data_IF_231719593181
#
_entry.id   IF_231719593181
#
_cell.length_a   1.000
_cell.length_b   1.000
_cell.length_c   1.000
_cell.angle_alpha   90.00
_cell.angle_beta   90.00
_cell.angle_gamma   90.00
#
_symmetry.space_group_name_H-M   'P 1'
#
loop_
_entity.id
_entity.type
_entity.pdbx_description
1 polymer ?
#
# COMPACT_ATOMS: atom_id res chain seq x y z
N UNK A 1 -14.86 -23.12 -9.53
CA UNK A 1 -14.04 -22.59 -9.26
C UNK A 1 -14.62 -21.00 -8.71
N UNK A 2 -14.66 -20.24 -7.41
CA UNK A 2 -15.47 -19.15 -7.45
C UNK A 2 -14.80 -17.83 -7.30
N UNK A 3 -14.83 -17.24 -7.65
CA UNK A 3 -14.23 -15.56 -7.92
C UNK A 3 -14.83 -14.62 -7.29
N UNK A 4 -14.44 -13.82 -6.27
CA UNK A 4 -14.41 -12.82 -5.35
C UNK A 4 -13.91 -11.72 -5.31
N UNK A 5 -14.29 -10.31 -5.36
CA UNK A 5 -13.11 -9.05 -5.51
C UNK A 5 -12.96 -9.05 -3.61
N UNK A 6 -11.59 -8.44 -3.34
CA UNK A 6 -10.60 -8.28 -2.11
C UNK A 6 -9.22 -7.27 -2.69
N UNK A 7 -9.49 -6.74 -1.58
CA UNK A 7 -7.71 -5.95 -1.58
C UNK A 7 -6.96 -6.97 -1.67
N UNK A 8 -5.75 -6.46 -2.30
CA UNK A 8 -4.63 -6.93 -3.06
C UNK A 8 -3.66 -7.80 -2.77
N UNK A 9 -3.20 -6.96 -1.26
CA UNK A 9 -2.18 -6.93 -0.27
C UNK A 9 -2.35 -8.19 0.56
N UNK A 10 -3.75 -8.17 0.51
CA UNK A 10 -4.60 -9.47 1.97
C UNK A 10 -4.34 -10.75 0.96
N UNK A 11 -4.59 -10.42 -0.05
CA UNK A 11 -4.62 -11.63 -1.01
C UNK A 11 -2.93 -12.64 -1.42
N UNK A 12 -2.44 -11.27 -1.27
CA UNK A 12 -0.73 -11.92 -1.74
C UNK A 12 -0.34 -12.13 -0.18
N UNK A 13 -0.39 -11.60 0.61
CA UNK A 13 0.11 -12.31 2.03
C UNK A 13 -0.88 -13.37 1.79
N UNK A 14 -2.31 -13.58 2.14
CA UNK A 14 -2.40 -15.19 2.33
C UNK A 14 -1.39 -16.04 1.56
N UNK A 15 -1.47 -15.70 0.08
CA UNK A 15 -1.19 -16.62 -0.84
C UNK A 15 0.51 -17.53 -0.53
N UNK A 16 0.98 -16.08 -0.02
CA UNK A 16 2.94 -16.30 -0.42
C UNK A 16 2.83 -16.72 1.56
N UNK A 17 2.58 -15.54 2.50
CA UNK A 17 2.63 -16.32 3.69
C UNK A 17 2.42 -17.56 4.61
N UNK A 18 0.79 -17.35 4.23
CA UNK A 18 -0.09 -18.60 4.99
C UNK A 18 -0.24 -19.12 3.90
N UNK A 19 0.39 -19.77 2.28
CA UNK A 19 0.47 -20.96 1.57
C UNK A 19 -1.29 -21.01 0.97
N UNK A 20 -2.16 -20.02 1.34
CA UNK A 20 -3.80 -20.43 0.54
C UNK A 20 -3.53 -20.64 -0.92
N UNK A 21 -4.04 -21.48 -1.18
CA UNK A 21 -4.19 -21.63 -2.76
C UNK A 21 -5.14 -20.23 -2.94
N UNK A 22 -4.92 -19.47 -3.14
CA UNK A 22 -5.61 -17.85 -3.81
C UNK A 22 -4.44 -17.16 -4.81
N UNK A 23 -5.14 -17.15 -5.68
CA UNK A 23 -4.66 -16.36 -7.42
C UNK A 23 -5.00 -14.82 -7.41
N UNK A 24 -4.50 -13.98 -8.33
CA UNK A 24 -5.10 -12.91 -8.42
C UNK A 24 -5.53 -12.48 -9.82
N UNK A 25 -6.48 -13.11 -10.05
CA UNK A 25 -6.54 -12.73 -11.58
C UNK A 25 -6.67 -11.45 -12.33
N UNK A 26 -5.53 -10.69 -12.13
CA UNK A 26 -5.38 -9.39 -12.62
C UNK A 26 -5.93 -8.82 -14.05
N UNK A 27 -5.61 -9.72 -15.49
CA UNK A 27 -6.65 -9.76 -16.62
C UNK A 27 -8.18 -9.88 -16.66
N UNK A 28 -8.69 -10.18 -14.98
CA UNK A 28 -10.18 -9.95 -15.26
C UNK A 28 -10.55 -8.65 -15.03
N UNK A 29 -9.46 -7.49 -14.80
CA UNK A 29 -10.06 -6.44 -14.54
C UNK A 29 -9.49 -5.87 -12.96
N UNK A 30 -9.59 -4.76 -12.18
CA UNK A 30 -9.37 -4.48 -11.23
C UNK A 30 -9.75 -3.13 -10.98
N UNK A 31 -9.96 -3.04 -9.92
CA UNK A 31 -10.58 -1.16 -9.05
C UNK A 31 -8.81 -0.71 -8.71
N UNK A 32 -8.73 0.46 -9.19
CA UNK A 32 -7.99 1.59 -9.01
C UNK A 32 -8.30 2.49 -7.56
N UNK A 33 -7.36 2.05 -6.77
CA UNK A 33 -8.30 3.12 -5.20
C UNK A 33 -6.72 3.58 -4.86
N UNK A 34 -6.60 4.53 -4.60
CA UNK A 34 -5.39 5.56 -4.09
C UNK A 34 -6.41 6.19 -2.60
N UNK A 35 -5.49 6.02 -1.75
CA UNK A 35 -6.05 6.33 -0.23
C UNK A 35 -4.84 7.80 -0.56
N UNK A 36 -5.06 8.83 0.74
CA UNK A 36 -4.60 10.04 0.52
C UNK A 36 -4.37 10.12 2.43
N UNK A 37 -3.55 10.68 2.64
CA UNK A 37 -3.33 11.04 4.33
C UNK A 37 -4.04 12.54 4.75
N UNK A 38 -4.28 12.86 5.44
CA UNK A 38 -4.81 13.97 5.70
C UNK A 38 -4.87 14.37 6.79
N UNK A 39 -4.30 15.93 7.55
CA UNK A 39 -4.53 16.74 8.29
C UNK A 39 -5.97 17.03 8.84
N UNK A 40 -6.93 16.91 9.83
CA UNK A 40 -8.06 16.95 9.71
C UNK A 40 -8.34 18.49 10.12
N UNK A 41 -9.19 19.60 9.85
CA UNK A 41 -9.09 20.65 10.42
C UNK A 41 -9.72 21.05 11.84
N UNK A 42 -8.71 21.50 12.45
CA UNK A 42 -9.01 21.60 14.14
C UNK A 42 -8.92 20.28 15.10
N UNK A 43 -7.78 19.71 14.30
CA UNK A 43 -7.31 18.61 14.66
C UNK A 43 -6.08 19.17 15.82
N UNK A 44 -6.34 18.47 17.42
CA UNK A 44 -5.20 19.01 18.66
C UNK A 44 -3.77 18.89 18.49
N UNK A 45 -3.28 18.10 17.31
CA UNK A 45 -2.09 18.23 17.20
C UNK A 45 -1.70 18.65 15.68
N UNK A 46 -1.76 19.85 15.33
CA UNK A 46 -2.02 20.13 13.63
C UNK A 46 -0.54 19.67 13.04
N UNK A 47 0.96 20.52 13.69
CA UNK A 47 1.97 20.58 13.71
C UNK A 47 2.54 19.11 13.62
N UNK A 48 2.19 18.44 14.33
CA UNK A 48 2.71 16.77 14.47
C UNK A 48 2.01 16.06 13.35
N UNK A 49 0.86 16.40 12.88
CA UNK A 49 0.31 15.58 11.80
C UNK A 49 1.23 16.03 10.46
N UNK A 50 1.21 17.46 10.39
CA UNK A 50 2.28 17.98 8.96
C UNK A 50 3.22 17.42 9.65
N UNK A 51 4.15 17.17 10.53
CA UNK A 51 5.31 16.46 10.22
C UNK A 51 5.65 15.17 10.55
N UNK A 52 4.64 14.74 10.66
CA UNK A 52 4.31 13.15 10.25
C UNK A 52 4.30 13.25 8.46
N UNK A 53 3.32 13.59 7.77
CA UNK A 53 3.14 14.00 6.40
C UNK A 53 4.18 13.95 6.08
N UNK A 54 5.24 15.23 5.73
CA UNK A 54 5.94 15.58 5.69
C UNK A 54 7.40 14.43 5.63
N UNK A 55 7.63 13.49 6.64
CA UNK A 55 8.13 12.50 6.88
C UNK A 55 7.92 11.21 6.47
N UNK A 56 6.52 11.18 5.87
CA UNK A 56 6.23 9.57 5.34
C UNK A 56 6.29 10.20 3.91
N UNK A 57 6.86 11.46 3.06
CA UNK A 57 6.56 11.91 1.74
C UNK A 57 7.87 11.64 1.32
N UNK A 58 8.76 11.42 2.25
CA UNK A 58 10.20 10.97 2.09
C UNK A 58 10.13 9.49 1.53
N UNK A 59 11.12 9.68 0.06
CA UNK A 59 11.05 8.44 -0.51
C UNK A 59 11.09 6.84 0.04
N UNK A 60 12.48 6.93 0.86
CA UNK A 60 12.89 5.98 1.79
C UNK A 60 11.55 5.82 3.13
N UNK A 61 11.33 5.93 3.76
CA UNK A 61 10.02 5.79 4.96
C UNK A 61 8.87 5.46 3.85
N UNK A 62 8.41 6.09 2.49
CA UNK A 62 6.88 5.63 1.75
C UNK A 62 7.41 4.31 1.73
N UNK A 63 8.67 3.79 1.44
CA UNK A 63 8.64 2.58 0.86
C UNK A 63 8.97 1.73 1.77
N UNK A 64 9.08 1.89 2.92
CA UNK A 64 8.86 1.13 4.03
C UNK A 64 7.15 0.27 4.22
N UNK A 65 6.09 1.13 3.43
CA UNK A 65 5.12 0.65 3.72
C UNK A 65 4.63 -0.57 2.70
N UNK A 66 5.39 -0.14 1.25
CA UNK A 66 5.58 -1.06 -0.14
C UNK A 66 6.20 -2.22 0.33
N UNK A 67 6.91 -2.25 1.65
CA UNK A 67 7.61 -3.14 2.03
C UNK A 67 7.14 -4.10 2.28
N UNK A 68 6.52 -3.92 3.41
CA UNK A 68 4.99 -4.71 4.37
C UNK A 68 4.02 -5.55 3.78
N UNK A 69 3.53 -4.33 2.85
CA UNK A 69 2.17 -4.32 2.25
C UNK A 69 2.54 -4.30 0.99
N UNK A 70 1.64 -5.37 0.03
CA UNK A 70 1.73 -5.49 -1.76
C UNK A 70 0.97 -4.43 -2.03
N UNK A 71 1.33 -3.38 -2.05
CA UNK A 71 0.51 -1.84 -1.93
C UNK A 71 1.67 -1.26 -2.96
N UNK A 72 1.46 -0.28 -3.81
CA UNK A 72 2.25 0.93 -4.46
C UNK A 72 2.29 1.82 -3.57
N UNK A 73 3.51 2.69 -3.95
CA UNK A 73 3.49 4.08 -3.23
C UNK A 73 3.26 5.22 -4.40
N UNK A 74 3.07 6.31 -3.66
CA UNK A 74 2.64 7.34 -4.59
C UNK A 74 3.93 8.61 -5.03
N UNK A 75 5.10 8.00 -4.23
CA UNK A 75 6.23 8.63 -5.18
C UNK A 75 7.20 7.65 -6.05
N UNK A 76 7.70 8.27 -7.19
CA UNK A 76 8.59 7.26 -8.34
C UNK A 76 9.53 6.79 -7.56
N UNK A 77 10.52 8.07 -6.76
CA UNK A 77 11.33 6.91 -6.53
C UNK A 77 11.36 6.28 -5.41
N UNK A 78 10.23 5.98 -5.08
CA UNK A 78 10.17 4.94 -3.73
C UNK A 78 10.15 4.11 -4.45
N UNK A 79 9.63 3.37 -5.48
CA UNK A 79 9.54 2.32 -5.98
C UNK A 79 10.33 1.44 -6.28
N UNK A 80 11.57 2.17 -6.48
CA UNK A 80 13.12 1.87 -6.75
C UNK A 80 13.81 1.27 -5.34
N UNK A 81 13.37 1.58 -4.72
CA UNK A 81 13.62 1.18 -2.93
C UNK A 81 12.54 -0.21 -2.47
N UNK A 82 11.95 -0.69 -3.19
CA UNK A 82 10.93 -2.03 -2.77
C UNK A 82 11.26 -3.22 -3.96
N UNK A 83 11.13 -4.05 -3.29
CA UNK A 83 11.23 -5.30 -3.52
C UNK A 83 10.54 -6.00 -5.30
N UNK A 84 11.42 -6.32 -5.92
CA UNK A 84 10.60 -6.38 -7.31
C UNK A 84 9.86 -7.57 -7.30
N UNK A 85 10.11 -8.53 -6.24
CA UNK A 85 9.25 -9.86 -6.33
C UNK A 85 7.72 -9.45 -4.34
N UNK A 86 6.62 -9.54 -4.37
CA UNK A 86 5.93 -9.67 -3.62
C UNK A 86 5.70 -11.12 -3.68
#
# INVERSE_FOLDING_TARGET
MTLSDAFNARITNEAINEKKPYAIAWDAGFFYGTDYWAVVKGAPHQQGGLDLLKWFSIPENQAGFSKLYAYGTGRKEAADLIPADW
#
